data_IF_597138937387
#
_entry.id   IF_597138937387
#
_cell.length_a   1.000
_cell.length_b   1.000
_cell.length_c   1.000
_cell.angle_alpha   90.00
_cell.angle_beta   90.00
_cell.angle_gamma   90.00
#
_symmetry.space_group_name_H-M   'P 1'
#
loop_
_entity.id
_entity.type
_entity.pdbx_description
1 polymer ?
#
# COMPACT_ATOMS: atom_id res chain seq x y z
N UNK A 1 -13.41 -18.41 -4.08
CA UNK A 1 -12.92 -19.10 -5.07
C UNK A 1 -11.77 -19.23 -4.86
N UNK A 2 -10.66 -20.64 -5.23
CA UNK A 2 -10.21 -20.77 -5.79
C UNK A 2 -10.05 -20.49 -7.31
N UNK A 3 -8.92 -20.50 -7.99
CA UNK A 3 -8.74 -20.08 -9.64
C UNK A 3 -9.74 -21.33 -10.46
N UNK A 4 -10.12 -21.07 -11.22
CA UNK A 4 -10.94 -22.24 -11.97
C UNK A 4 -10.37 -22.06 -13.44
N UNK A 5 -9.70 -23.18 -13.71
CA UNK A 5 -9.41 -23.21 -15.55
C UNK A 5 -9.69 -24.83 -15.92
N UNK A 6 -10.70 -25.23 -16.02
CA UNK A 6 -10.90 -26.62 -16.60
C UNK A 6 -10.37 -26.81 -18.17
N UNK A 7 -9.58 -25.94 -19.28
CA UNK A 7 -9.23 -25.84 -20.00
C UNK A 7 -8.34 -27.18 -20.72
N UNK A 8 -7.58 -27.92 -19.57
CA UNK A 8 -6.60 -29.02 -19.73
C UNK A 8 -8.15 -29.98 -20.07
N UNK A 9 -9.11 -30.07 -19.25
CA UNK A 9 -9.93 -31.22 -19.80
C UNK A 9 -10.85 -31.11 -20.48
N UNK A 10 -11.34 -29.66 -21.22
CA UNK A 10 -12.44 -29.27 -22.01
C UNK A 10 -11.58 -28.69 -23.42
N UNK A 11 -10.50 -28.25 -23.27
CA UNK A 11 -10.21 -27.81 -24.68
C UNK A 11 -10.48 -26.03 -25.07
N UNK A 12 -11.17 -25.82 -25.97
CA UNK A 12 -11.67 -24.87 -26.46
C UNK A 12 -13.29 -24.65 -25.86
N UNK A 13 -13.72 -25.56 -25.41
CA UNK A 13 -14.91 -25.23 -24.40
C UNK A 13 -15.20 -25.36 -22.93
N UNK A 14 -13.34 -25.42 -22.69
CA UNK A 14 -13.12 -24.84 -20.99
C UNK A 14 -13.57 -23.70 -20.46
N UNK A 15 -13.73 -23.48 -19.14
CA UNK A 15 -14.31 -22.52 -18.80
C UNK A 15 -12.90 -21.55 -17.63
N UNK A 16 -12.95 -20.48 -17.80
CA UNK A 16 -11.69 -19.98 -17.32
C UNK A 16 -12.40 -18.86 -16.38
N UNK A 17 -12.19 -19.31 -14.97
CA UNK A 17 -12.45 -17.88 -13.86
C UNK A 17 -10.74 -17.45 -13.52
N UNK A 18 -10.57 -15.69 -14.38
CA UNK A 18 -9.55 -15.15 -13.40
C UNK A 18 -9.48 -13.98 -12.91
N UNK A 19 -8.18 -13.95 -12.44
CA UNK A 19 -7.90 -12.53 -11.24
C UNK A 19 -8.29 -13.27 -10.11
N UNK A 20 -7.72 -14.45 -9.73
CA UNK A 20 -7.60 -15.28 -8.31
C UNK A 20 -6.64 -14.73 -7.63
N UNK A 21 -6.63 -14.50 -6.57
CA UNK A 21 -5.17 -13.94 -5.56
C UNK A 21 -5.42 -14.54 -4.31
N UNK A 22 -4.30 -15.27 -3.59
CA UNK A 22 -4.49 -15.10 -1.71
C UNK A 22 -5.50 -14.35 -1.28
N UNK A 23 -4.93 -13.19 -1.28
CA UNK A 23 -6.13 -12.32 -0.78
C UNK A 23 -7.44 -12.04 -1.07
N UNK A 24 -7.66 -11.97 -2.06
CA UNK A 24 -9.32 -12.42 -2.55
C UNK A 24 -9.78 -13.68 -1.97
N UNK A 25 -9.09 -14.58 -2.03
CA UNK A 25 -9.67 -15.98 -1.34
C UNK A 25 -9.53 -15.45 0.03
N UNK A 26 -8.74 -15.20 0.74
CA UNK A 26 -8.93 -14.76 2.12
C UNK A 26 -10.03 -14.34 2.27
N UNK A 27 -10.41 -13.11 1.95
CA UNK A 27 -11.72 -12.10 1.93
C UNK A 27 -13.11 -12.84 1.90
N UNK A 28 -12.65 -13.71 1.03
CA UNK A 28 -13.89 -14.29 0.49
C UNK A 28 -14.66 -15.63 2.02
N UNK A 29 -13.09 -16.14 2.06
CA UNK A 29 -13.49 -17.04 3.12
C UNK A 29 -14.15 -16.50 4.37
N UNK A 30 -13.36 -14.95 5.22
CA UNK A 30 -13.99 -14.41 6.20
C UNK A 30 -15.09 -13.88 5.85
N UNK A 31 -15.77 -13.79 4.85
CA UNK A 31 -17.45 -13.40 4.61
C UNK A 31 -17.74 -14.65 4.74
N UNK A 32 -17.30 -15.65 4.29
CA UNK A 32 -18.64 -17.04 4.37
C UNK A 32 -18.15 -17.75 5.87
N UNK A 33 -16.95 -17.69 5.99
CA UNK A 33 -16.67 -17.78 7.88
C UNK A 33 -18.12 -17.26 8.47
N UNK A 34 -17.97 -16.22 8.48
CA UNK A 34 -18.37 -14.96 9.56
C UNK A 34 -20.51 -15.18 9.11
N UNK A 35 -20.78 -15.31 7.38
CA UNK A 35 -21.82 -16.07 7.34
C UNK A 35 -22.23 -17.14 8.19
N UNK A 36 -21.53 -17.88 7.98
CA UNK A 36 -22.01 -19.41 8.43
C UNK A 36 -21.92 -19.32 10.15
N UNK A 37 -20.94 -18.39 10.61
CA UNK A 37 -21.38 -18.42 12.01
C UNK A 37 -22.83 -17.63 12.63
N UNK A 38 -23.17 -16.53 11.93
CA UNK A 38 -24.32 -16.32 12.38
C UNK A 38 -25.73 -17.12 11.56
N UNK A 39 -25.48 -17.80 11.00
CA UNK A 39 -26.91 -17.90 10.26
C UNK A 39 -26.77 -19.85 10.54
N UNK A 40 -25.84 -20.79 11.25
CA UNK A 40 -25.87 -21.85 11.80
C UNK A 40 -25.58 -21.76 12.96
N UNK A 41 -25.55 -22.89 13.63
CA UNK A 41 -25.24 -23.80 15.06
C UNK A 41 -24.03 -23.97 15.34
N UNK A 42 -23.44 -24.22 16.46
CA UNK A 42 -21.94 -24.52 15.93
C UNK A 42 -21.49 -25.99 15.76
N UNK A 43 -22.75 -27.13 15.79
CA UNK A 43 -22.86 -28.56 15.21
C UNK A 43 -23.03 -28.44 13.69
N UNK A 44 -23.14 -27.32 13.07
CA UNK A 44 -24.17 -27.40 11.62
C UNK A 44 -23.20 -26.39 10.86
N UNK A 45 -22.04 -25.99 11.34
CA UNK A 45 -21.28 -25.07 10.64
C UNK A 45 -20.02 -25.77 9.83
N UNK A 46 -20.58 -26.31 8.61
CA UNK A 46 -19.43 -26.98 7.47
C UNK A 46 -19.04 -25.47 6.61
N UNK A 47 -17.99 -25.48 6.10
CA UNK A 47 -17.43 -24.97 4.90
C UNK A 47 -16.65 -25.88 3.76
N UNK A 48 -17.11 -26.23 3.25
CA UNK A 48 -16.11 -27.33 1.76
C UNK A 48 -15.76 -26.18 0.93
N UNK A 49 -14.29 -26.61 0.93
CA UNK A 49 -13.41 -26.02 0.18
C UNK A 49 -12.93 -26.53 -1.41
N UNK A 50 -13.75 -26.43 -2.47
CA UNK A 50 -13.16 -27.46 -3.96
C UNK A 50 -11.76 -26.57 -4.58
N UNK A 51 -10.61 -27.36 -3.93
CA UNK A 51 -10.23 -28.75 -3.73
C UNK A 51 -8.59 -28.22 -2.70
N UNK A 52 -7.79 -29.72 -2.38
CA UNK A 52 -6.82 -30.09 -2.01
C UNK A 52 -5.94 -29.93 -3.32
N UNK A 53 -6.16 -30.35 -4.47
CA UNK A 53 -5.10 -30.70 -4.88
C UNK A 53 -6.10 -31.02 -6.72
N UNK A 54 -6.97 -30.28 -7.31
CA UNK A 54 -7.53 -29.99 -8.38
C UNK A 54 -6.63 -29.13 -9.53
N UNK A 55 -5.39 -29.47 -9.41
CA UNK A 55 -4.38 -29.43 -10.36
C UNK A 55 -5.09 -29.39 -12.36
N UNK A 56 -5.83 -30.56 -12.75
CA UNK A 56 -6.31 -30.26 -13.84
C UNK A 56 -7.70 -29.64 -13.74
N UNK A 57 -8.24 -28.60 -13.06
CA UNK A 57 -9.13 -27.01 -13.19
C UNK A 57 -8.61 -26.14 -12.34
N UNK A 58 -7.43 -26.13 -11.77
CA UNK A 58 -6.63 -25.06 -11.77
C UNK A 58 -7.53 -24.01 -9.94
N UNK A 59 -7.97 -25.40 -9.70
CA UNK A 59 -8.62 -25.28 -8.47
C UNK A 59 -8.07 -26.04 -7.12
N UNK A 60 -6.84 -25.71 -6.83
CA UNK A 60 -6.09 -26.54 -5.20
C UNK A 60 -5.59 -25.18 -4.68
N UNK A 61 -5.98 -25.83 -3.03
CA UNK A 61 -4.69 -25.37 -2.35
C UNK A 61 -3.61 -25.77 -1.86
N UNK A 62 -2.91 -26.88 -2.61
CA UNK A 62 -1.45 -27.21 -2.69
C UNK A 62 -0.36 -26.51 -2.76
N UNK A 63 0.78 -25.85 -2.36
CA UNK A 63 1.62 -25.46 -2.49
C UNK A 63 2.27 -24.95 -3.90
N UNK A 64 2.58 -23.94 -4.74
CA UNK A 64 2.91 -24.09 -6.04
C UNK A 64 3.97 -23.11 -6.07
N UNK A 65 4.51 -23.02 -7.48
CA UNK A 65 5.59 -22.11 -7.96
C UNK A 65 4.85 -20.72 -8.28
N UNK A 66 3.39 -20.47 -8.40
CA UNK A 66 3.25 -18.93 -8.25
C UNK A 66 2.53 -18.00 -7.05
N UNK A 67 2.39 -19.33 -6.34
CA UNK A 67 1.80 -18.68 -4.69
C UNK A 67 2.65 -19.04 -3.51
N UNK A 68 3.06 -19.83 -3.83
CA UNK A 68 3.65 -20.92 -2.39
C UNK A 68 2.83 -21.52 -1.48
N UNK A 69 3.02 -21.13 -0.55
CA UNK A 69 1.76 -21.72 0.32
C UNK A 69 0.50 -20.71 1.00
N UNK A 70 0.66 -19.58 -0.02
CA UNK A 70 -0.06 -17.93 0.01
C UNK A 70 -1.37 -18.39 0.27
N UNK A 71 -2.41 -19.74 -0.61
CA UNK A 71 -3.69 -20.03 -0.89
C UNK A 71 -3.77 -20.68 0.72
N UNK A 72 -2.78 -21.45 1.66
CA UNK A 72 -3.02 -22.45 2.60
C UNK A 72 -3.06 -21.37 3.40
N UNK A 73 -2.25 -20.11 3.39
CA UNK A 73 -1.75 -19.37 4.82
C UNK A 73 -3.05 -18.29 4.49
N UNK A 74 -4.20 -17.99 3.45
CA UNK A 74 -5.10 -17.46 3.53
C UNK A 74 -6.27 -18.00 3.87
N UNK A 75 -6.73 -19.37 3.93
CA UNK A 75 -7.83 -20.19 4.35
C UNK A 75 -7.75 -20.22 6.15
N UNK A 76 -5.96 -20.23 6.35
CA UNK A 76 -5.79 -20.14 8.02
C UNK A 76 -6.19 -19.52 8.53
N UNK A 77 -5.35 -18.35 8.06
CA UNK A 77 -5.89 -17.24 8.69
C UNK A 77 -7.16 -16.78 8.79
N UNK A 78 -7.93 -16.72 7.52
CA UNK A 78 -9.44 -17.17 7.56
C UNK A 78 -10.37 -17.05 9.12
N UNK A 79 -9.27 -18.72 8.96
CA UNK A 79 -10.32 -19.64 10.15
C UNK A 79 -10.18 -18.99 11.80
N UNK A 80 -8.70 -18.82 11.88
CA UNK A 80 -8.04 -18.65 12.98
C UNK A 80 -7.75 -17.55 13.31
N UNK A 81 -7.71 -16.69 12.48
CA UNK A 81 -7.17 -15.09 12.88
C UNK A 81 -5.48 -14.82 13.15
N UNK A 82 -5.04 -15.95 12.89
CA UNK A 82 -3.35 -16.41 13.14
C UNK A 82 -2.84 -15.11 12.41
N UNK A 83 -2.45 -14.54 12.93
CA UNK A 83 -1.34 -13.55 12.78
C UNK A 83 0.10 -14.46 12.84
N UNK A 84 0.82 -14.37 11.86
CA UNK A 84 1.88 -15.39 11.78
C UNK A 84 3.38 -14.54 12.27
N UNK A 85 2.93 -14.53 13.78
CA UNK A 85 3.95 -14.37 14.47
C UNK A 85 5.38 -15.16 14.14
N UNK A 86 5.96 -14.43 12.89
CA UNK A 86 7.57 -15.03 12.57
C UNK A 86 7.68 -14.25 14.05
N UNK A 87 8.55 -15.35 14.35
CA UNK A 87 9.41 -14.61 15.63
C UNK A 87 10.68 -14.01 14.53
N UNK A 88 10.82 -12.91 14.08
CA UNK A 88 11.90 -12.03 13.85
C UNK A 88 12.46 -11.71 14.90
N UNK A 89 13.87 -11.68 15.63
CA UNK A 89 14.39 -11.57 16.49
C UNK A 89 14.91 -10.46 16.31
N UNK A 90 14.01 -9.43 17.16
CA UNK A 90 13.56 -7.86 16.56
C UNK A 90 15.17 -7.05 17.10
N UNK A 91 15.61 -7.58 18.07
CA UNK A 91 16.68 -7.63 18.95
C UNK A 91 18.09 -7.38 18.07
N UNK A 92 17.48 -8.25 16.66
CA UNK A 92 19.14 -8.53 15.97
C UNK A 92 19.15 -7.39 14.89
N UNK A 93 18.13 -6.94 14.73
CA UNK A 93 17.80 -5.91 13.57
C UNK A 93 18.83 -4.94 13.74
N UNK A 94 19.68 -4.77 13.36
CA UNK A 94 20.92 -3.02 13.40
C UNK A 94 20.43 -2.56 12.21
N UNK A 95 19.54 -1.90 11.84
CA UNK A 95 19.55 -1.38 10.92
C UNK A 95 20.56 -0.02 10.55
N UNK A 96 21.57 0.18 10.58
CA UNK A 96 22.19 1.18 10.44
C UNK A 96 21.51 2.10 9.29
N UNK A 97 20.64 2.30 8.77
CA UNK A 97 20.43 2.87 7.70
C UNK A 97 19.17 4.24 8.28
N UNK A 98 19.55 4.93 7.42
CA UNK A 98 18.75 6.36 7.74
C UNK A 98 17.27 6.10 7.28
N UNK A 99 16.23 5.99 8.23
CA UNK A 99 14.85 5.82 7.97
C UNK A 99 14.46 7.12 8.35
N UNK A 100 13.26 7.79 6.78
CA UNK A 100 12.36 9.04 7.38
C UNK A 100 10.72 8.60 7.05
N UNK A 101 10.39 9.17 7.50
CA UNK A 101 8.75 9.20 7.74
C UNK A 101 8.19 10.32 6.78
N UNK A 102 7.90 10.37 6.22
CA UNK A 102 6.84 11.83 5.32
C UNK A 102 5.47 11.42 5.34
N UNK A 103 4.84 12.60 6.25
CA UNK A 103 3.20 12.14 6.21
C UNK A 103 2.73 13.70 6.02
N UNK A 104 1.89 13.92 5.33
CA UNK A 104 0.89 14.58 5.23
C UNK A 104 -0.05 15.05 5.93
N UNK A 105 -0.47 15.80 6.72
CA UNK A 105 -1.46 16.47 7.56
C UNK A 105 -1.82 16.91 7.35
N UNK A 106 -3.12 16.98 6.43
CA UNK A 106 -4.14 17.61 6.00
C UNK A 106 -4.98 17.77 7.29
N UNK A 107 -5.66 16.36 7.49
CA UNK A 107 -6.54 16.82 9.05
C UNK A 107 -5.69 16.84 9.85
N UNK A 108 -5.62 17.97 10.75
CA UNK A 108 -5.05 17.75 12.45
C UNK A 108 -5.38 17.23 13.51
N UNK A 109 -6.44 16.70 13.51
CA UNK A 109 -7.26 16.15 14.54
C UNK A 109 -6.74 14.61 14.29
N UNK A 110 -5.67 13.82 13.14
CA UNK A 110 -5.60 12.82 12.75
C UNK A 110 -4.16 12.83 13.69
N UNK A 111 -3.53 13.74 13.93
CA UNK A 111 -2.04 13.45 13.90
C UNK A 111 -1.41 12.54 15.49
N UNK A 112 -2.47 12.52 16.33
CA UNK A 112 -2.53 11.65 17.37
C UNK A 112 -2.11 9.86 16.28
N UNK A 113 -2.92 9.77 15.85
CA UNK A 113 -3.22 8.22 14.86
C UNK A 113 -1.74 8.48 13.95
N UNK A 114 -1.29 9.24 13.36
CA UNK A 114 0.14 9.55 13.04
C UNK A 114 1.43 8.78 14.29
N UNK A 115 1.15 9.49 15.05
CA UNK A 115 2.32 9.28 16.05
C UNK A 115 2.42 8.08 16.76
N UNK A 116 1.43 7.83 16.80
CA UNK A 116 0.94 6.60 17.31
C UNK A 116 1.87 5.26 16.61
N UNK A 117 0.89 5.11 15.05
CA UNK A 117 1.51 4.20 14.24
C UNK A 117 3.24 4.50 13.97
N UNK A 118 3.63 5.65 13.62
CA UNK A 118 4.84 5.70 13.97
C UNK A 118 6.35 5.47 15.09
N UNK A 119 5.39 5.69 16.23
CA UNK A 119 6.32 5.07 17.52
C UNK A 119 6.13 3.22 17.14
N UNK A 120 5.52 2.81 15.93
CA UNK A 120 6.26 1.22 16.16
C UNK A 120 7.43 1.21 15.34
N UNK A 121 8.09 2.05 14.74
CA UNK A 121 9.04 1.91 14.29
C UNK A 121 10.43 1.51 15.06
N UNK A 122 10.72 0.60 14.78
CA UNK A 122 11.56 -0.16 15.94
C UNK A 122 13.25 0.27 16.07
N UNK A 123 13.29 1.03 14.95
CA UNK A 123 14.99 2.14 14.92
C UNK A 123 14.75 3.37 15.17
N UNK A 124 15.92 3.93 14.89
CA UNK A 124 15.83 5.59 14.74
C UNK A 124 15.62 5.72 13.47
N UNK A 125 14.18 7.02 13.40
CA UNK A 125 13.90 7.41 11.88
C UNK A 125 13.62 9.06 12.31
N UNK A 126 13.92 9.37 11.28
CA UNK A 126 13.16 11.19 11.14
C UNK A 126 11.77 10.97 10.86
N UNK A 127 11.18 12.38 11.15
CA UNK A 127 10.10 12.39 10.78
C UNK A 127 9.57 13.55 10.22
N UNK A 128 9.13 13.56 8.60
CA UNK A 128 9.02 14.96 8.59
C UNK A 128 7.08 14.87 7.79
N UNK A 129 6.64 16.29 8.32
CA UNK A 129 5.62 16.46 8.81
C UNK A 129 5.56 17.42 7.19
N UNK A 130 4.28 17.64 6.49
CA UNK A 130 3.65 18.72 5.75
C UNK A 130 2.26 18.94 6.00
N UNK A 131 2.06 20.08 6.02
CA UNK A 131 0.12 20.46 6.77
C UNK A 131 0.16 21.58 5.96
N UNK A 132 -1.30 21.79 5.66
CA UNK A 132 -2.12 23.18 4.87
C UNK A 132 -2.30 24.12 5.85
N UNK A 133 -2.43 24.22 7.12
CA UNK A 133 -2.85 25.48 8.25
C UNK A 133 -1.38 25.40 8.87
N UNK A 134 -1.42 26.74 8.51
CA UNK A 134 0.14 27.61 9.93
C UNK A 134 -0.79 26.99 11.00
N UNK A 135 -1.63 28.27 11.66
CA UNK A 135 -2.21 27.99 12.70
C UNK A 135 -2.03 26.48 13.58
N UNK A 136 -1.94 25.44 12.77
CA UNK A 136 -2.18 24.36 13.48
C UNK A 136 -0.85 23.63 13.62
N UNK A 137 -0.05 23.92 12.96
CA UNK A 137 1.51 23.73 12.67
C UNK A 137 2.05 23.81 14.23
N UNK A 138 1.68 24.36 15.36
CA UNK A 138 2.64 25.01 16.40
C UNK A 138 1.85 23.62 17.52
N UNK A 139 -0.14 23.56 17.36
CA UNK A 139 -0.38 22.18 17.70
C UNK A 139 0.36 20.35 17.51
N UNK A 140 1.04 20.71 16.28
CA UNK A 140 1.51 19.64 15.57
C UNK A 140 2.83 19.18 16.15
N UNK A 141 3.46 20.43 15.71
CA UNK A 141 5.15 20.40 16.82
C UNK A 141 5.05 20.00 18.19
N UNK A 142 4.23 20.72 19.43
CA UNK A 142 3.65 20.68 20.46
C UNK A 142 3.44 18.72 20.74
N UNK A 143 2.51 18.47 20.02
CA UNK A 143 2.43 16.92 19.80
C UNK A 143 3.35 16.14 19.68
N UNK A 144 4.15 16.61 18.40
CA UNK A 144 5.34 15.17 18.24
C UNK A 144 6.23 15.28 19.47
N UNK A 145 6.63 16.33 19.83
CA UNK A 145 7.69 16.77 21.21
C UNK A 145 7.38 16.08 22.44
N UNK A 146 5.77 16.19 22.87
CA UNK A 146 5.21 15.75 23.66
C UNK A 146 5.65 13.64 23.29
N UNK A 147 5.03 13.07 22.04
CA UNK A 147 4.67 11.90 21.56
C UNK A 147 5.27 11.42 20.99
N UNK A 148 6.17 11.87 20.30
CA UNK A 148 7.16 11.14 18.85
C UNK A 148 8.27 10.45 19.66
N UNK A 149 8.23 9.37 18.90
CA UNK A 149 9.90 8.84 19.51
C UNK A 149 10.70 9.22 18.16
N UNK A 150 10.38 9.97 17.31
CA UNK A 150 11.03 10.48 16.36
C UNK A 150 12.87 11.22 16.99
N UNK A 151 14.25 10.43 15.73
CA UNK A 151 15.16 10.97 16.69
C UNK A 151 15.05 12.67 16.22
N UNK A 152 14.65 12.97 14.89
CA UNK A 152 14.08 14.39 14.73
C UNK A 152 13.39 14.41 13.51
N UNK A 153 12.89 15.90 13.85
CA UNK A 153 11.37 15.95 12.45
C UNK A 153 11.81 17.43 12.34
N UNK A 154 10.76 17.32 11.06
CA UNK A 154 10.65 18.82 10.50
C UNK A 154 9.33 18.53 10.17
N UNK A 155 8.79 19.84 10.08
CA UNK A 155 7.08 20.48 9.89
C UNK A 155 7.54 21.87 8.43
N UNK A 156 6.61 21.32 7.77
CA UNK A 156 6.45 22.12 6.49
C UNK A 156 4.86 22.60 6.36
N UNK A 157 5.08 24.37 5.94
CA UNK A 157 3.65 24.53 5.34
C UNK A 157 4.18 24.45 3.77
N UNK A 158 2.49 24.17 3.64
CA UNK A 158 2.14 24.00 2.10
C UNK A 158 1.06 24.39 1.57
N UNK A 159 0.93 25.42 0.53
CA UNK A 159 -0.78 25.39 0.18
C UNK A 159 -0.98 24.37 -0.48
N UNK A 160 -2.46 24.21 -0.34
CA UNK A 160 -3.28 22.98 -0.81
C UNK A 160 -3.39 23.15 -2.19
N UNK A 161 -2.18 22.24 -2.56
CA UNK A 161 -1.97 22.23 -3.98
C UNK A 161 -1.18 20.88 -4.03
N UNK A 162 -1.64 20.17 -5.01
CA UNK A 162 -0.82 18.73 -5.33
C UNK A 162 -1.55 17.90 -4.41
N UNK A 163 -2.15 17.94 -3.06
CA UNK A 163 -2.75 17.31 -2.34
C UNK A 163 -1.57 16.58 -1.28
N UNK A 164 -1.22 15.54 -1.19
CA UNK A 164 -0.27 14.36 -0.36
C UNK A 164 1.35 14.52 -1.28
N UNK A 165 0.87 14.16 -2.50
CA UNK A 165 2.38 14.12 -3.55
C UNK A 165 3.16 15.07 -3.92
N UNK A 166 2.41 16.65 -4.11
CA UNK A 166 3.06 17.55 -4.18
C UNK A 166 4.21 17.86 -2.94
N UNK A 167 3.22 17.98 -1.65
CA UNK A 167 4.23 18.65 -0.08
C UNK A 167 5.35 17.00 -0.33
N UNK A 168 5.09 15.69 -0.39
CA UNK A 168 5.93 14.87 -0.43
C UNK A 168 7.42 15.03 -1.29
N UNK A 169 6.92 15.05 -2.42
CA UNK A 169 7.96 15.72 -3.59
C UNK A 169 9.16 16.39 -3.64
N UNK A 170 8.17 17.75 -2.78
CA UNK A 170 9.07 19.29 -2.89
C UNK A 170 9.73 18.81 -1.28
N UNK A 171 9.59 18.17 -0.26
CA UNK A 171 9.83 17.94 1.18
C UNK A 171 11.25 16.72 0.76
N UNK A 172 11.05 15.94 0.30
CA UNK A 172 11.99 15.00 -0.03
C UNK A 172 13.02 15.67 -0.74
N UNK A 173 12.76 16.05 -1.74
CA UNK A 173 13.86 16.63 -2.86
C UNK A 173 15.10 17.01 -2.04
N UNK A 174 14.82 17.82 -0.47
CA UNK A 174 15.84 18.72 -0.19
C UNK A 174 16.66 17.81 0.34
N UNK A 175 16.19 16.54 0.95
CA UNK A 175 16.79 15.46 1.84
C UNK A 175 16.91 13.94 1.11
N UNK A 176 16.35 13.70 0.07
CA UNK A 176 16.12 12.19 -0.25
C UNK A 176 17.97 11.26 -0.26
N UNK A 177 18.98 12.16 -0.75
CA UNK A 177 20.11 11.64 -0.19
C UNK A 177 20.80 10.83 1.01
N UNK A 178 20.57 11.63 1.40
CA UNK A 178 20.32 11.10 3.28
C UNK A 178 19.80 10.18 4.37
N UNK A 179 18.52 9.45 3.05
CA UNK A 179 17.83 8.43 3.73
C UNK A 179 18.22 7.25 2.55
N UNK A 180 17.82 5.84 3.21
CA UNK A 180 18.02 4.61 1.99
C UNK A 180 16.23 4.57 2.17
N UNK A 181 15.21 4.23 3.43
CA UNK A 181 14.36 4.37 3.41
C UNK A 181 13.22 5.40 3.79
N UNK A 182 12.06 5.84 2.82
CA UNK A 182 10.76 6.06 2.94
C UNK A 182 9.53 5.46 3.18
N UNK A 183 8.82 5.53 4.58
CA UNK A 183 7.53 5.65 4.74
C UNK A 183 6.51 6.76 4.23
N UNK A 184 5.96 7.09 3.37
CA UNK A 184 4.78 7.77 3.12
C UNK A 184 3.22 7.29 3.20
N UNK A 185 2.94 8.45 4.34
CA UNK A 185 1.60 8.24 4.78
C UNK A 185 0.86 9.85 4.53
N UNK A 186 -0.62 9.72 5.16
CA UNK A 186 -1.27 11.19 4.88
C UNK A 186 -2.77 10.69 5.79
N UNK A 187 -2.79 11.95 6.14
CA UNK A 187 -4.28 11.37 6.68
C UNK A 187 -5.22 11.55 5.96
N UNK A 188 -6.14 11.11 5.97
CA UNK A 188 -7.14 10.58 5.40
C UNK A 188 -8.78 10.68 6.05
N UNK A 189 -9.97 11.30 5.18
CA UNK A 189 -11.53 11.14 5.25
C UNK A 189 -12.27 11.21 4.50
N UNK A 190 -13.34 10.62 4.43
CA UNK A 190 -13.85 10.60 3.25
C UNK A 190 -15.52 11.81 3.36
N UNK A 191 -15.30 12.23 2.24
CA UNK A 191 -16.95 13.36 2.62
C UNK A 191 -18.23 12.38 1.79
N UNK A 192 -17.90 11.29 1.45
CA UNK A 192 -18.78 10.44 0.14
C UNK A 192 -20.33 10.33 1.55
N UNK A 193 -21.49 11.07 1.60
CA UNK A 193 -22.81 10.77 2.07
C UNK A 193 -22.69 9.17 2.17
N UNK A 194 -23.17 8.52 1.05
CA UNK A 194 -23.43 7.18 0.64
C UNK A 194 -22.34 6.03 1.60
N UNK A 195 -20.90 6.08 1.55
CA UNK A 195 -20.09 5.66 2.39
C UNK A 195 -18.67 5.94 3.40
N UNK A 196 -19.51 6.99 4.21
CA UNK A 196 -19.43 7.74 5.59
C UNK A 196 -17.97 7.12 6.49
N UNK A 197 -17.92 5.60 6.31
CA UNK A 197 -16.67 5.09 6.94
C UNK A 197 -15.30 4.81 6.15
N UNK A 198 -15.83 4.60 5.05
CA UNK A 198 -14.97 4.20 3.83
C UNK A 198 -13.55 4.96 4.24
N UNK A 199 -13.48 5.89 4.10
CA UNK A 199 -12.43 6.63 4.46
C UNK A 199 -10.96 6.70 5.92
N UNK A 200 -12.37 5.88 6.70
CA UNK A 200 -11.47 5.60 7.61
C UNK A 200 -11.19 4.06 7.88
N UNK A 201 -12.30 3.71 7.54
CA UNK A 201 -11.40 1.92 7.71
C UNK A 201 -10.27 1.88 6.42
N UNK A 202 -10.62 2.57 5.14
CA UNK A 202 -9.67 2.38 4.65
C UNK A 202 -8.13 3.23 4.81
N UNK A 203 -8.24 3.65 5.47
CA UNK A 203 -7.04 4.73 6.08
C UNK A 203 -6.78 3.21 7.30
N UNK A 204 -7.23 3.07 8.21
CA UNK A 204 -6.55 2.09 9.35
C UNK A 204 -6.25 0.69 9.00
N UNK A 205 -6.94 0.15 7.71
CA UNK A 205 -6.50 -0.93 7.02
C UNK A 205 -5.29 -0.47 6.41
N UNK A 206 -4.43 0.76 5.68
CA UNK A 206 -3.43 0.80 5.13
C UNK A 206 -1.91 1.08 6.05
N UNK A 207 -2.75 1.70 7.49
CA UNK A 207 -2.14 2.14 8.60
C UNK A 207 -1.54 1.10 9.31
N UNK A 208 -2.15 0.01 9.54
CA UNK A 208 -2.57 -1.73 9.88
C UNK A 208 -1.29 -2.31 9.53
N UNK A 209 -1.40 -1.96 8.10
CA UNK A 209 -0.52 -2.97 7.00
C UNK A 209 0.90 -2.37 7.05
N UNK A 210 1.54 -1.10 7.12
CA UNK A 210 2.49 0.04 6.67
C UNK A 210 3.46 -0.30 8.36
N UNK A 211 2.70 0.03 9.28
CA UNK A 211 2.94 0.81 10.47
C UNK A 211 2.06 0.02 11.73
N UNK A 212 1.44 -1.19 11.35
CA UNK A 212 0.21 -1.76 12.80
C UNK A 212 0.97 -2.18 14.00
N UNK A 213 2.19 -2.56 13.73
CA UNK A 213 3.12 -2.70 15.01
C UNK A 213 4.65 -2.62 14.67
N UNK A 214 4.68 -3.21 15.77
CA UNK A 214 6.35 -3.02 15.82
C UNK A 214 7.15 -4.63 15.14
N UNK A 215 6.57 -5.31 14.92
CA UNK A 215 7.03 -6.65 14.60
C UNK A 215 6.71 -6.31 12.36
N UNK A 216 5.47 -5.51 12.81
CA UNK A 216 5.39 -6.03 11.01
C UNK A 216 6.42 -4.77 10.11
N UNK A 217 6.45 -3.54 10.93
CA UNK A 217 7.30 -2.58 10.97
C UNK A 217 9.27 -3.19 10.46
N UNK A 218 9.47 -4.49 11.85
CA UNK A 218 10.91 -4.71 11.60
C UNK A 218 10.50 -6.28 10.17
N UNK A 219 9.56 -6.38 9.83
CA UNK A 219 9.58 -7.50 9.03
C UNK A 219 9.81 -7.08 7.50
N UNK A 220 8.86 -5.68 7.25
CA UNK A 220 9.54 -4.96 6.11
C UNK A 220 10.66 -4.49 6.06
N UNK A 221 11.28 -3.62 7.00
CA UNK A 221 12.56 -3.52 7.17
C UNK A 221 13.46 -4.79 6.32
N UNK A 222 13.43 -5.54 7.50
CA UNK A 222 14.10 -6.94 6.90
C UNK A 222 13.94 -7.28 5.74
N UNK A 223 13.03 -7.59 4.94
CA UNK A 223 12.76 -7.55 3.92
C UNK A 223 13.72 -7.20 2.81
N UNK A 224 13.49 -5.71 3.12
CA UNK A 224 14.13 -4.54 2.69
C UNK A 224 15.86 -4.48 2.59
N UNK A 225 16.42 -5.26 3.82
CA UNK A 225 17.63 -5.94 4.35
C UNK A 225 18.03 -7.22 3.25
N UNK A 226 17.19 -8.42 3.04
CA UNK A 226 17.42 -9.23 2.87
C UNK A 226 17.32 -9.53 1.39
N UNK A 227 16.60 -8.49 1.13
CA UNK A 227 16.21 -8.55 -0.56
C UNK A 227 16.88 -7.31 -0.68
N UNK A 228 17.76 -7.34 -1.97
CA UNK A 228 18.56 -6.41 -2.04
C UNK A 228 17.87 -5.24 -2.98
N UNK A 229 16.64 -6.91 -4.41
CA UNK A 229 16.32 -5.57 -5.17
C UNK A 229 14.85 -5.58 -4.50
N UNK A 230 14.35 -6.00 -3.81
CA UNK A 230 13.17 -5.41 -3.51
C UNK A 230 13.31 -4.08 -3.19
N UNK A 231 12.35 -3.07 -3.35
CA UNK A 231 12.42 -1.46 -3.66
C UNK A 231 11.26 -0.65 -3.11
N UNK A 232 10.15 -1.62 -3.13
CA UNK A 232 8.81 -1.39 -2.75
C UNK A 232 7.64 -1.72 -2.46
N UNK A 233 7.39 -1.89 -1.02
CA UNK A 233 6.36 -2.68 -0.80
C UNK A 233 5.01 -1.45 -0.23
N UNK A 234 3.80 -1.94 -0.54
CA UNK A 234 2.82 -1.44 -0.33
C UNK A 234 1.12 -2.72 0.36
N UNK A 235 0.75 -1.92 0.47
CA UNK A 235 -1.02 -2.69 0.91
C UNK A 235 -1.79 -3.23 -0.28
N UNK A 236 -1.89 -4.64 -0.09
CA UNK A 236 -2.85 -5.07 -0.91
C UNK A 236 -4.01 -4.00 -1.09
N UNK A 237 -5.16 -4.21 -2.32
CA UNK A 237 -6.28 -3.44 -2.24
C UNK A 237 -7.19 -3.17 -1.26
N UNK A 238 -7.71 -2.34 -0.50
CA UNK A 238 -8.44 -2.70 0.47
C UNK A 238 -10.00 -2.96 -0.41
N UNK A 239 -10.26 -3.83 0.63
CA UNK A 239 -11.79 -4.64 -0.49
C UNK A 239 -12.92 -4.16 -1.03
N UNK A 240 -13.32 -3.08 -0.09
CA UNK A 240 -14.33 -1.80 -0.44
C UNK A 240 -14.16 -0.91 -1.55
N UNK A 241 -12.69 -0.59 -1.76
CA UNK A 241 -12.13 0.01 -2.84
C UNK A 241 -12.24 -0.79 -3.97
N UNK A 242 -11.68 -1.90 -3.65
CA UNK A 242 -11.72 -2.85 -5.05
C UNK A 242 -13.09 -3.40 -5.70
N UNK A 243 -14.28 -2.77 -4.91
CA UNK A 243 -15.22 -3.24 -5.10
C UNK A 243 -15.98 -1.74 -5.56
N UNK A 244 -15.61 -1.07 -5.53
CA UNK A 244 -16.39 0.57 -5.64
C UNK A 244 -15.31 0.95 -6.98
N UNK A 245 -14.22 0.94 -7.77
CA UNK A 245 -12.93 1.29 -8.48
C UNK A 245 -12.88 0.20 -9.22
N UNK A 246 -13.00 0.22 -10.85
CA UNK A 246 -12.74 -0.65 -11.95
C UNK A 246 -10.90 -0.43 -11.79
N UNK A 247 -10.11 -0.91 -11.69
CA UNK A 247 -8.82 -0.96 -12.36
C UNK A 247 -8.59 -0.45 -13.31
N UNK A 248 -9.38 0.02 -14.59
CA UNK A 248 -9.23 0.60 -15.97
C UNK A 248 -8.31 1.41 -15.80
N UNK A 249 -7.35 1.91 -16.10
CA UNK A 249 -7.01 3.56 -16.47
C UNK A 249 -8.11 4.38 -17.17
N UNK A 250 -8.36 5.24 -17.33
CA UNK A 250 -8.99 6.43 -17.81
C UNK A 250 -7.79 6.93 -18.95
N UNK A 251 -8.79 7.05 -20.15
CA UNK A 251 -7.60 7.94 -21.11
C UNK A 251 -6.76 9.03 -20.34
N UNK A 252 -7.13 9.77 -19.61
CA UNK A 252 -6.59 11.23 -18.95
C UNK A 252 -5.12 10.57 -18.06
N UNK A 253 -5.67 9.76 -17.43
CA UNK A 253 -4.29 9.48 -16.59
C UNK A 253 -3.28 8.75 -16.97
N UNK A 254 -3.27 7.64 -18.28
CA UNK A 254 -2.86 6.99 -19.55
C UNK A 254 -1.90 8.17 -19.92
N UNK A 255 -2.84 9.31 -20.36
CA UNK A 255 -1.84 10.78 -20.83
C UNK A 255 -0.86 11.20 -19.90
N UNK A 256 -1.72 11.32 -18.88
CA UNK A 256 -0.55 12.19 -18.02
C UNK A 256 0.85 10.95 -17.22
N UNK A 257 -0.09 9.59 -17.63
CA UNK A 257 1.58 8.76 -17.08
C UNK A 257 2.79 8.74 -18.00
N UNK A 258 2.12 8.72 -19.32
CA UNK A 258 2.87 8.51 -20.72
C UNK A 258 3.91 9.95 -20.52
N UNK A 259 2.95 11.06 -20.48
CA UNK A 259 3.46 12.55 -20.51
C UNK A 259 4.94 12.54 -19.14
N UNK A 260 4.42 11.68 -17.99
CA UNK A 260 5.28 11.93 -16.54
C UNK A 260 6.86 11.78 -17.25
N UNK A 261 6.82 9.86 -17.48
CA UNK A 261 7.22 9.14 -17.99
C UNK A 261 8.41 9.38 -18.98
N UNK A 262 7.48 10.29 -20.09
CA UNK A 262 8.78 11.20 -20.85
C UNK A 262 9.34 12.48 -20.89
N UNK A 263 8.88 12.97 -19.74
CA UNK A 263 9.50 13.71 -19.14
C UNK A 263 10.37 13.42 -18.38
N UNK A 264 10.69 12.08 -17.73
CA UNK A 264 11.39 11.91 -16.33
C UNK A 264 12.89 10.95 -17.59
N UNK A 265 12.27 10.42 -18.68
CA UNK A 265 13.28 9.56 -19.61
C UNK A 265 13.05 9.33 -20.72
N UNK A 266 13.66 10.80 -21.55
CA UNK A 266 13.28 10.98 -22.58
C UNK A 266 13.79 10.39 -23.31
N UNK A 267 14.83 9.54 -23.09
CA UNK A 267 15.11 8.71 -24.39
C UNK A 267 14.46 7.12 -24.32
N UNK A 268 13.99 6.94 -23.76
CA UNK A 268 12.97 5.71 -23.67
C UNK A 268 11.53 5.91 -23.95
N UNK A 269 10.81 4.71 -24.48
CA UNK A 269 9.50 4.50 -25.04
C UNK A 269 9.21 3.66 -23.64
N UNK A 270 8.16 4.14 -22.73
CA UNK A 270 7.51 2.78 -22.61
C UNK A 270 5.73 2.93 -22.97
N UNK A 271 5.31 1.80 -22.74
CA UNK A 271 4.09 1.32 -23.10
C UNK A 271 3.37 1.20 -21.62
N UNK A 272 1.89 2.06 -21.30
CA UNK A 272 0.99 2.09 -20.30
C UNK A 272 0.16 1.11 -20.96
N UNK A 273 0.05 0.19 -20.40
CA UNK A 273 -0.98 -0.92 -20.26
C UNK A 273 -2.93 -0.20 -19.90
N UNK A 274 -3.65 -1.01 -20.15
CA UNK A 274 -5.24 -0.71 -19.80
C UNK A 274 -5.18 -0.69 -18.60
N UNK A 275 -4.55 -2.10 -17.76
CA UNK A 275 -5.19 -2.38 -16.44
C UNK A 275 -3.14 -2.13 -15.57
N UNK A 276 -3.50 -1.50 -14.60
CA UNK A 276 -2.02 -1.31 -13.89
C UNK A 276 -2.57 -1.50 -12.73
N UNK A 277 -1.09 -1.82 -11.80
CA UNK A 277 -1.33 -2.13 -10.20
C UNK A 277 -0.22 -0.86 -9.97
N UNK A 278 -0.75 0.09 -8.88
CA UNK A 278 -0.26 1.19 -8.00
C UNK A 278 -0.97 0.82 -6.64
N UNK A 279 0.50 1.49 -5.82
CA UNK A 279 -0.60 2.02 -4.28
C UNK A 279 -1.68 2.50 -4.10
N UNK A 280 -2.81 2.02 -3.97
CA UNK A 280 -4.48 2.43 -3.99
C UNK A 280 -3.94 3.31 -2.63
N UNK A 281 -4.51 4.66 -2.48
CA UNK A 281 -4.08 5.42 -1.42
C UNK A 281 -2.83 6.12 -0.92
N UNK A 282 -2.14 5.73 -1.92
CA UNK A 282 -0.61 6.23 -1.89
C UNK A 282 0.07 6.04 -0.95
N UNK A 283 0.08 5.78 0.15
CA UNK A 283 0.34 5.09 1.26
C UNK A 283 1.83 3.85 0.97
N UNK A 284 3.27 3.71 1.21
CA UNK A 284 4.09 2.93 0.96
C UNK A 284 5.25 3.19 1.39
N UNK A 285 6.04 2.19 1.44
CA UNK A 285 7.48 1.81 2.12
C UNK A 285 7.65 2.16 0.68
N UNK A 286 9.30 2.24 0.82
CA UNK A 286 10.75 2.78 -0.35
C UNK A 286 11.02 2.47 -0.63
N UNK A 287 12.56 2.14 -1.03
CA UNK A 287 13.77 2.53 -0.77
C UNK A 287 14.09 3.49 -2.04
N UNK A 288 14.77 4.71 -1.51
CA UNK A 288 14.70 5.70 -2.29
C UNK A 288 15.59 5.67 -3.42
N UNK A 289 16.20 4.70 -3.56
CA UNK A 289 17.08 4.13 -5.13
C UNK A 289 15.80 4.04 -6.06
N UNK A 290 15.04 3.06 -5.60
CA UNK A 290 13.78 2.69 -6.73
C UNK A 290 13.04 3.54 -7.42
N UNK A 291 12.84 5.04 -6.67
CA UNK A 291 11.53 5.98 -6.76
C UNK A 291 12.83 7.84 -7.45
N UNK A 292 13.85 7.63 -6.85
CA UNK A 292 14.40 8.99 -6.71
C UNK A 292 14.52 10.07 -7.82
N UNK A 293 14.20 9.21 -9.35
CA UNK A 293 13.56 10.08 -10.63
C UNK A 293 12.53 10.72 -10.46
N UNK A 294 11.73 10.26 -9.52
CA UNK A 294 10.31 11.31 -9.45
C UNK A 294 10.53 12.86 -8.77
N UNK A 295 11.81 12.63 -8.03
CA UNK A 295 12.04 14.26 -7.73
C UNK A 295 12.63 15.40 -8.52
N UNK A 296 12.70 14.43 -9.82
CA UNK A 296 12.78 15.63 -11.10
C UNK A 296 12.34 16.13 -12.00
N UNK A 297 10.40 15.91 -11.06
CA UNK A 297 9.43 16.21 -12.08
C UNK A 297 9.05 17.75 -11.65
N UNK A 298 8.73 18.40 -12.88
CA UNK A 298 8.20 19.93 -13.17
C UNK A 298 6.63 20.11 -12.16
N UNK A 299 7.21 20.65 -10.81
CA UNK A 299 6.06 20.81 -9.52
C UNK A 299 5.36 21.90 -9.83
N UNK A 300 5.40 22.88 -11.19
CA UNK A 300 4.12 23.81 -11.53
C UNK A 300 2.99 22.83 -12.73
N UNK A 301 3.48 21.91 -13.18
CA UNK A 301 2.50 21.19 -13.12
C UNK A 301 1.38 20.61 -12.45
N UNK A 302 1.32 20.45 -11.33
CA UNK A 302 0.87 20.22 -10.25
C UNK A 302 -0.80 20.93 -10.42
N UNK A 303 -1.87 20.87 -10.41
CA UNK A 303 -3.12 22.15 -10.65
C UNK A 303 -3.20 22.01 -8.82
N UNK A 304 -3.84 23.84 -8.42
CA UNK A 304 -4.89 23.83 -7.04
C UNK A 304 -5.40 22.44 -6.83
N UNK A 305 -5.87 22.15 -5.90
CA UNK A 305 -7.10 21.51 -5.28
C UNK A 305 -8.16 21.99 -5.43
N UNK A 306 -8.99 21.49 -6.32
CA UNK A 306 -10.80 21.69 -6.25
C UNK A 306 -11.49 20.85 -6.80
N UNK A 307 -10.93 19.84 -5.96
CA UNK A 307 -12.01 18.67 -5.80
C UNK A 307 -11.76 18.04 -7.15
N UNK A 308 -11.20 17.74 -7.44
CA UNK A 308 -11.09 16.74 -8.92
C UNK A 308 -10.49 15.43 -8.60
N UNK A 309 -11.33 14.53 -8.84
CA UNK A 309 -11.57 12.84 -8.72
C UNK A 309 -10.49 12.07 -9.29
N UNK A 310 -10.07 12.39 -10.28
CA UNK A 310 -9.04 11.66 -10.93
C UNK A 310 -8.99 12.50 -12.86
N UNK A 311 -7.95 12.09 -13.41
CA UNK A 311 -7.56 12.47 -14.39
C UNK A 311 -6.68 13.56 -14.59
N UNK A 312 -5.65 14.06 -13.33
CA UNK A 312 -5.14 14.93 -13.23
C UNK A 312 -3.13 14.23 -13.61
N UNK A 313 -2.32 15.65 -13.28
CA UNK A 313 -1.33 14.57 -13.68
C UNK A 313 -0.65 14.01 -11.79
N UNK A 314 -1.50 14.58 -10.85
CA UNK A 314 -1.55 13.94 -9.61
C UNK A 314 -1.43 13.04 -9.35
N UNK A 315 -3.00 12.58 -10.59
CA UNK A 315 -3.21 10.76 -10.59
C UNK A 315 -2.48 10.12 -11.35
N UNK A 316 -1.79 10.75 -12.04
CA UNK A 316 -0.34 9.94 -12.61
C UNK A 316 0.45 9.74 -12.24
N UNK A 317 1.42 10.55 -11.18
CA UNK A 317 2.10 10.79 -10.48
C UNK A 317 2.10 9.37 -9.45
N UNK A 318 0.24 9.25 -8.72
CA UNK A 318 0.33 7.97 -8.08
C UNK A 318 0.33 6.43 -8.82
N UNK A 319 0.04 6.53 -10.08
CA UNK A 319 0.33 5.23 -10.86
C UNK A 319 1.18 5.13 -11.38
N UNK A 320 2.60 5.77 -11.55
CA UNK A 320 3.93 6.03 -11.81
C UNK A 320 4.70 4.84 -10.91
N UNK A 321 4.57 4.81 -10.06
CA UNK A 321 5.79 4.45 -8.66
C UNK A 321 5.84 3.01 -8.94
N UNK A 322 5.70 2.41 -9.69
CA UNK A 322 5.48 0.63 -9.75
C UNK A 322 6.40 0.83 -11.51
N UNK A 323 6.49 1.52 -11.88
CA UNK A 323 6.90 2.14 -13.32
C UNK A 323 8.82 2.22 -12.74
N UNK A 324 8.88 3.44 -11.39
CA UNK A 324 9.95 3.88 -11.71
C UNK A 324 10.62 2.65 -10.51
N UNK A 325 10.32 2.00 -10.05
CA UNK A 325 10.50 0.68 -9.16
C UNK A 325 11.68 0.16 -9.80
N UNK A 326 10.42 -0.69 -11.61
CA UNK A 326 10.86 -1.50 -12.48
C UNK A 326 11.97 -1.09 -13.46
N UNK A 327 11.99 0.38 -13.76
CA UNK A 327 12.93 1.51 -14.74
C UNK A 327 14.12 1.27 -13.73
N UNK A 328 14.26 1.34 -12.59
CA UNK A 328 16.16 0.86 -12.07
C UNK A 328 16.09 -0.05 -11.18
N UNK A 329 15.52 -1.43 -12.18
CA UNK A 329 15.88 -2.48 -11.60
C UNK A 329 15.17 -3.16 -9.76
N UNK A 330 14.62 -2.79 -9.84
CA UNK A 330 14.06 -3.38 -8.41
C UNK A 330 12.43 -4.01 -8.88
N UNK A 331 11.87 -4.84 -8.09
CA UNK A 331 10.93 -4.96 -7.26
C UNK A 331 10.13 -4.41 -6.25
N UNK A 332 8.62 -5.03 -6.41
CA UNK A 332 8.42 -4.18 -5.39
C UNK A 332 7.12 -5.98 -4.97
N UNK A 333 6.89 -5.68 -3.89
CA UNK A 333 5.73 -6.53 -2.95
C UNK A 333 4.13 -5.77 -2.29
N UNK A 334 3.25 -6.71 -2.48
CA UNK A 334 2.04 -6.83 -2.11
C UNK A 334 2.27 -6.68 -0.53
N UNK A 335 1.67 -6.27 0.69
CA UNK A 335 1.46 -6.77 1.58
C UNK A 335 -0.08 -7.03 2.46
N UNK A 336 -0.59 -8.03 3.07
CA UNK A 336 -1.35 -8.25 3.75
C UNK A 336 -1.23 -8.73 5.06
N UNK A 337 -0.74 -7.61 6.01
CA UNK A 337 -0.42 -8.16 7.29
C UNK A 337 -1.79 -8.07 8.00
N UNK A 338 -2.25 -8.91 8.77
CA UNK A 338 -3.51 -9.11 9.60
C UNK A 338 -3.66 -8.90 11.33
N UNK A 339 -4.37 -8.45 11.24
CA UNK A 339 -4.68 -7.67 12.93
C UNK A 339 -6.01 -9.01 13.69
#
# INVERSE_FOLDING_TARGET
MLEWDNTPRRGKYGTIYQEYSPEKFYFLNKIIIKWTRLNYNISNRFIFVNAWNEWGEGSYLEPDDKYGYSSINSLSKALFNLSYIVNYNIDNLKISCKIIIQAHVFYYDLINEIINKTNNIPSKFDLFITTTSLNESKFIEDYIKKYSKANNYNIMYFENKGRDILPFLKQLKLHFKKYKYVCHIHTKKTKNINFPYLGQSWREYIFNNLLGSKEIVSEILSDFENYNKLGFIFPETFYEVYLAFRKEINNNNKKNMNFILKTLFPNKKYKVGKMIEFPEGNMFWAKIASIYQIFNINYELFPKEEGQVDGTILHGVQRIWLFLVKINGFYYEKIFKHY
#
